data_IF_997128836151
#
_entry.id   IF_997128836151
#
_cell.length_a   1.000
_cell.length_b   1.000
_cell.length_c   1.000
_cell.angle_alpha   90.00
_cell.angle_beta   90.00
_cell.angle_gamma   90.00
#
_symmetry.space_group_name_H-M   'P 1'
#
loop_
_entity.id
_entity.type
_entity.pdbx_description
1 polymer ?
#
# COMPACT_ATOMS: atom_id res chain seq x y z
N UNK A 1 -58.17 19.90 11.33
CA UNK A 1 -56.85 19.72 9.78
C UNK A 1 -56.14 19.61 10.64
N UNK A 2 -55.22 18.21 10.71
CA UNK A 2 -53.76 18.24 11.23
C UNK A 2 -52.93 17.51 10.29
N UNK A 3 -52.12 18.51 9.65
CA UNK A 3 -51.06 17.92 8.57
C UNK A 3 -49.88 16.77 9.25
N UNK A 4 -50.18 15.80 8.84
CA UNK A 4 -49.24 14.81 9.19
C UNK A 4 -48.06 15.14 8.24
N UNK A 5 -46.73 15.86 9.23
CA UNK A 5 -45.18 15.45 7.92
C UNK A 5 -44.76 14.06 8.06
N UNK A 6 -44.72 13.68 7.45
CA UNK A 6 -43.95 12.24 7.46
C UNK A 6 -42.64 12.46 7.42
N UNK A 7 -42.00 12.69 8.63
CA UNK A 7 -40.33 12.37 7.96
C UNK A 7 -39.56 11.18 7.71
N UNK A 8 -39.76 11.25 6.10
CA UNK A 8 -38.87 9.63 5.88
C UNK A 8 -37.59 10.52 5.11
N UNK A 9 -36.83 10.28 5.95
CA UNK A 9 -35.68 10.61 5.08
C UNK A 9 -34.06 9.94 6.62
N UNK A 10 -33.11 9.35 5.95
CA UNK A 10 -31.84 8.63 6.62
C UNK A 10 -32.01 7.05 6.52
N UNK A 11 -32.56 6.52 5.78
CA UNK A 11 -32.08 5.02 5.61
C UNK A 11 -31.06 4.70 4.07
N UNK A 12 -31.16 5.39 3.44
CA UNK A 12 -30.43 5.16 1.95
C UNK A 12 -28.96 4.98 2.26
N UNK A 13 -28.09 5.94 2.76
CA UNK A 13 -26.86 5.86 2.87
C UNK A 13 -26.34 4.97 2.93
N UNK A 14 -26.27 3.66 3.91
CA UNK A 14 -25.40 2.57 4.48
C UNK A 14 -25.68 1.69 3.94
N UNK A 15 -26.86 1.45 3.02
CA UNK A 15 -26.69 0.35 1.92
C UNK A 15 -25.94 0.54 0.34
N UNK A 16 -26.10 1.79 0.07
CA UNK A 16 -25.20 2.53 -1.02
C UNK A 16 -23.61 2.20 -0.98
N UNK A 17 -23.13 2.40 0.39
CA UNK A 17 -21.53 2.14 0.27
C UNK A 17 -21.10 1.06 0.09
N UNK A 18 -21.89 -0.24 1.29
CA UNK A 18 -21.68 -1.41 1.30
C UNK A 18 -21.65 -2.29 -0.50
N UNK A 19 -22.48 -1.91 -0.87
CA UNK A 19 -22.80 -2.50 -2.57
C UNK A 19 -21.76 -1.88 -3.67
N UNK A 20 -21.11 -1.03 -3.47
CA UNK A 20 -19.95 -0.21 -4.00
C UNK A 20 -18.80 -0.90 -3.99
N UNK A 21 -18.69 -1.17 -2.33
CA UNK A 21 -17.39 -1.48 -2.11
C UNK A 21 -17.22 -2.99 -2.44
N UNK A 22 -18.26 -3.81 -1.84
CA UNK A 22 -18.05 -5.42 -2.63
C UNK A 22 -18.48 -5.42 -3.98
N UNK A 23 -18.92 -4.46 -4.54
CA UNK A 23 -18.81 -4.32 -6.65
C UNK A 23 -17.64 -3.98 -6.59
N UNK A 24 -16.88 -3.29 -6.13
CA UNK A 24 -15.14 -3.01 -6.82
C UNK A 24 -14.74 -4.27 -6.47
N UNK A 25 -14.62 -4.48 -5.14
CA UNK A 25 -13.69 -5.89 -4.69
C UNK A 25 -13.97 -6.96 -5.66
N UNK A 26 -15.48 -7.13 -6.54
CA UNK A 26 -15.82 -8.05 -7.25
C UNK A 26 -15.31 -8.26 -8.81
N UNK A 27 -15.01 -6.57 -9.02
CA UNK A 27 -14.25 -6.29 -9.94
C UNK A 27 -12.57 -6.16 -9.98
N UNK A 28 -12.12 -6.46 -9.46
CA UNK A 28 -10.59 -6.28 -9.27
C UNK A 28 -10.25 -7.15 -9.20
N UNK A 29 -9.18 -8.15 -10.29
CA UNK A 29 -8.44 -9.34 -10.26
C UNK A 29 -6.86 -9.19 -10.78
N UNK A 30 -6.05 -9.95 -10.09
CA UNK A 30 -4.71 -10.05 -10.83
C UNK A 30 -4.84 -10.13 -12.13
N UNK A 31 -4.00 -9.10 -12.76
CA UNK A 31 -3.70 -9.52 -14.39
C UNK A 31 -2.38 -10.54 -14.38
N UNK A 32 -2.57 -12.11 -14.49
CA UNK A 32 -1.75 -12.77 -14.02
C UNK A 32 -0.92 -13.40 -15.67
N UNK A 33 -1.46 -12.35 -17.01
CA UNK A 33 -0.53 -12.30 -17.82
C UNK A 33 0.60 -11.48 -18.24
N UNK A 34 0.59 -10.90 -17.17
CA UNK A 34 1.50 -9.33 -16.91
C UNK A 34 2.56 -10.26 -16.17
N UNK A 35 4.02 -9.59 -17.50
CA UNK A 35 5.68 -10.00 -17.24
C UNK A 35 6.39 -9.13 -17.57
N UNK A 36 6.61 -8.30 -17.19
CA UNK A 36 7.17 -7.05 -17.48
C UNK A 36 9.04 -7.90 -17.57
N UNK A 37 9.76 -7.31 -18.66
CA UNK A 37 11.20 -7.68 -18.92
C UNK A 37 11.76 -6.82 -17.21
N UNK A 38 12.86 -8.04 -17.15
CA UNK A 38 13.84 -8.17 -16.15
C UNK A 38 15.13 -8.18 -16.88
N UNK A 39 15.93 -7.34 -17.06
CA UNK A 39 16.84 -7.32 -17.41
C UNK A 39 18.16 -7.82 -16.71
N UNK A 40 18.48 -7.14 -15.73
CA UNK A 40 19.08 -8.35 -14.98
C UNK A 40 18.46 -8.70 -13.37
N UNK A 41 18.13 -10.02 -12.67
CA UNK A 41 17.59 -10.13 -11.87
C UNK A 41 18.72 -10.29 -11.07
N UNK A 42 18.53 -9.94 -9.53
CA UNK A 42 19.29 -9.98 -8.48
C UNK A 42 19.56 -11.03 -7.81
N UNK A 43 19.07 -12.12 -7.99
CA UNK A 43 19.72 -13.46 -7.16
C UNK A 43 19.25 -14.62 -8.89
N UNK A 44 20.03 -15.73 -8.48
CA UNK A 44 19.47 -16.90 -9.23
C UNK A 44 18.25 -17.37 -8.83
N UNK A 45 17.83 -18.03 -9.79
CA UNK A 45 15.93 -18.65 -9.68
C UNK A 45 15.99 -19.02 -8.40
N UNK A 46 15.32 -18.39 -7.23
CA UNK A 46 14.70 -18.92 -5.80
C UNK A 46 16.47 -19.09 -4.74
N UNK A 47 17.40 -18.41 -5.17
CA UNK A 47 18.62 -18.02 -4.62
C UNK A 47 18.59 -16.76 -3.69
N UNK A 48 17.60 -15.91 -3.68
CA UNK A 48 17.49 -14.73 -3.31
C UNK A 48 16.82 -15.14 -1.79
N UNK A 49 16.53 -13.46 -0.96
CA UNK A 49 16.16 -13.74 0.46
C UNK A 49 14.66 -14.11 0.52
N UNK A 50 14.15 -14.34 1.76
CA UNK A 50 12.57 -15.20 1.62
C UNK A 50 12.12 -13.64 1.52
N UNK A 51 10.87 -13.67 1.16
CA UNK A 51 10.05 -12.42 1.13
C UNK A 51 8.48 -13.19 1.79
N UNK A 52 8.16 -12.28 2.50
CA UNK A 52 6.75 -12.99 3.49
C UNK A 52 5.73 -12.23 3.09
N UNK A 53 4.70 -12.53 2.58
CA UNK A 53 3.39 -11.72 2.19
C UNK A 53 2.32 -12.02 3.54
N UNK A 54 2.33 -10.95 3.91
CA UNK A 54 1.17 -11.20 5.26
C UNK A 54 -0.43 -11.84 4.70
N UNK A 55 -0.55 -12.05 5.05
CA UNK A 55 -2.07 -13.11 4.89
C UNK A 55 -2.94 -13.39 5.92
N UNK A 56 -2.26 -13.05 7.09
CA UNK A 56 -3.42 -12.93 8.67
C UNK A 56 -4.60 -12.08 9.03
N UNK A 57 -3.93 -10.71 8.34
CA UNK A 57 -4.81 -9.48 9.08
C UNK A 57 -5.50 -9.28 7.72
N UNK A 58 -6.82 -10.07 7.38
CA UNK A 58 -7.65 -10.13 6.61
C UNK A 58 -7.11 -9.00 5.20
N UNK A 59 -6.10 -9.27 4.70
CA UNK A 59 -5.22 -8.31 3.42
C UNK A 59 -5.95 -8.37 2.53
N UNK A 60 -6.37 -7.44 1.85
CA UNK A 60 -6.73 -7.31 0.91
C UNK A 60 -5.93 -7.68 -0.32
N UNK A 61 -4.79 -7.61 -0.39
CA UNK A 61 -3.58 -8.39 -1.24
C UNK A 61 -3.36 -9.39 -1.02
N UNK A 62 -3.15 -10.62 -1.36
CA UNK A 62 -2.56 -11.64 -1.44
C UNK A 62 -1.80 -12.24 -2.31
N UNK A 63 -0.81 -13.15 -2.14
CA UNK A 63 0.74 -13.62 -2.95
C UNK A 63 -0.45 -14.34 -4.00
N UNK A 64 -1.49 -15.16 -3.89
CA UNK A 64 -1.92 -16.10 -5.00
C UNK A 64 -3.43 -15.03 -5.14
N UNK A 65 -3.80 -14.12 -4.96
CA UNK A 65 -4.76 -12.92 -5.15
C UNK A 65 -4.19 -12.22 -5.70
N UNK A 66 -4.82 -10.69 -5.41
CA UNK A 66 -4.40 -9.56 -6.09
C UNK A 66 -2.69 -9.20 -6.42
N UNK A 67 -1.98 -9.71 -5.50
CA UNK A 67 -0.62 -9.30 -5.55
C UNK A 67 0.24 -10.67 -6.06
N UNK A 68 -0.58 -11.37 -6.74
CA UNK A 68 0.06 -12.63 -7.49
C UNK A 68 0.81 -11.87 -8.58
N UNK A 69 0.59 -10.84 -9.21
CA UNK A 69 1.76 -10.29 -10.54
C UNK A 69 3.27 -9.61 -9.35
N UNK A 70 3.02 -9.07 -8.41
CA UNK A 70 3.77 -8.78 -7.30
C UNK A 70 5.08 -9.72 -7.19
N UNK A 71 4.39 -10.81 -6.45
CA UNK A 71 4.68 -12.36 -6.14
C UNK A 71 5.29 -13.03 -7.39
N UNK A 72 4.66 -13.05 -8.61
CA UNK A 72 5.55 -13.07 -9.77
C UNK A 72 7.00 -12.26 -10.29
N UNK A 73 7.30 -11.21 -9.98
CA UNK A 73 8.01 -10.64 -10.45
C UNK A 73 9.42 -10.70 -9.32
N UNK A 74 8.81 -10.43 -8.02
CA UNK A 74 9.68 -10.84 -7.42
C UNK A 74 10.51 -12.28 -7.64
N UNK A 75 9.47 -14.02 -7.65
CA UNK A 75 9.71 -15.17 -7.82
C UNK A 75 11.13 -14.95 -9.22
N UNK A 76 10.75 -14.23 -10.63
CA UNK A 76 11.26 -13.81 -11.59
C UNK A 76 12.60 -12.80 -11.61
N UNK A 77 13.00 -11.85 -10.43
CA UNK A 77 13.96 -11.97 -9.84
C UNK A 77 14.74 -12.59 -9.00
N UNK A 78 14.43 -13.48 -8.65
CA UNK A 78 15.23 -14.20 -8.21
C UNK A 78 14.99 -14.54 -6.19
N UNK A 79 13.90 -13.96 -5.89
CA UNK A 79 13.41 -14.13 -4.42
C UNK A 79 12.42 -14.86 -4.14
N UNK A 80 12.50 -15.77 -2.98
CA UNK A 80 11.96 -16.40 -2.16
C UNK A 80 10.39 -16.23 -1.60
N UNK A 81 9.22 -16.28 -2.41
CA UNK A 81 8.19 -15.84 -1.94
C UNK A 81 7.17 -16.34 -1.44
N UNK A 82 6.94 -16.35 -0.10
CA UNK A 82 5.99 -17.35 0.54
C UNK A 82 5.00 -16.15 1.24
N UNK A 83 3.60 -16.95 1.27
CA UNK A 83 2.36 -16.54 2.44
C UNK A 83 2.57 -16.95 3.46
N UNK A 84 1.98 -15.36 4.15
CA UNK A 84 2.16 -15.90 5.45
C UNK A 84 0.86 -15.35 6.49
N UNK A 85 0.21 -16.95 6.75
CA UNK A 85 -1.42 -17.18 7.06
C UNK A 85 -0.87 -16.67 8.97
N UNK A 86 0.33 -16.80 9.48
CA UNK A 86 0.53 -17.07 10.85
C UNK A 86 0.63 -15.54 11.56
N UNK A 87 -0.14 -15.61 12.84
CA UNK A 87 0.46 -13.94 13.35
C UNK A 87 1.39 -13.43 13.45
N UNK A 88 2.10 -12.03 13.45
CA UNK A 88 3.23 -11.60 13.47
C UNK A 88 3.97 -11.85 14.74
N UNK A 89 4.59 -12.73 15.35
CA UNK A 89 4.95 -13.35 16.09
C UNK A 89 6.88 -13.29 16.04
N UNK A 90 7.64 -12.85 17.15
CA UNK A 90 9.27 -13.43 16.66
C UNK A 90 9.49 -14.56 15.64
N UNK A 91 8.72 -15.91 16.10
CA UNK A 91 8.66 -16.97 15.28
C UNK A 91 8.82 -16.87 14.38
N UNK A 92 7.61 -16.52 13.81
CA UNK A 92 7.12 -16.73 12.37
C UNK A 92 7.92 -15.19 11.54
N UNK A 93 8.44 -14.19 12.20
CA UNK A 93 9.12 -13.23 11.58
C UNK A 93 10.27 -14.00 11.51
N UNK A 94 11.33 -15.07 11.56
CA UNK A 94 12.56 -15.60 11.32
C UNK A 94 12.57 -16.36 9.81
N UNK A 95 11.49 -16.20 9.80
CA UNK A 95 11.47 -17.43 8.84
C UNK A 95 12.10 -16.41 7.18
N UNK A 96 11.64 -15.29 7.23
CA UNK A 96 11.70 -14.13 6.32
C UNK A 96 13.00 -13.29 6.60
N UNK A 97 13.63 -12.40 5.40
CA UNK A 97 14.09 -11.36 5.62
C UNK A 97 13.47 -10.23 5.31
N UNK A 98 12.39 -10.22 4.68
CA UNK A 98 11.56 -8.87 4.25
C UNK A 98 10.13 -9.59 4.71
N UNK A 99 8.95 -8.76 5.44
CA UNK A 99 8.24 -8.75 5.50
C UNK A 99 7.21 -7.65 4.81
N UNK A 100 6.24 -8.13 4.09
CA UNK A 100 5.28 -7.30 3.06
C UNK A 100 3.96 -7.46 3.14
N UNK A 101 3.38 -6.52 4.17
CA UNK A 101 2.23 -6.40 4.48
C UNK A 101 1.38 -5.27 3.30
N UNK A 102 -0.09 -5.21 2.97
CA UNK A 102 -0.59 -4.81 2.03
C UNK A 102 -1.91 -4.48 2.35
N UNK A 103 -2.81 -3.80 3.09
CA UNK A 103 -3.69 -3.13 3.01
C UNK A 103 -4.34 -4.65 3.83
N UNK A 104 -3.33 -4.18 4.94
CA UNK A 104 -4.62 -4.95 6.08
C UNK A 104 -5.63 -4.85 6.97
N UNK A 105 -6.69 -5.38 7.38
CA UNK A 105 -8.19 -4.77 8.23
C UNK A 105 -7.81 -5.86 9.02
N UNK A 106 -8.62 -5.28 10.06
CA UNK A 106 -8.91 -5.74 11.21
C UNK A 106 -10.29 -6.96 11.13
N UNK A 107 -11.14 -6.96 10.56
CA UNK A 107 -12.17 -7.57 10.38
C UNK A 107 -12.75 -7.49 8.53
N UNK A 108 -13.44 -8.70 8.42
CA UNK A 108 -14.25 -9.16 7.38
C UNK A 108 -15.69 -8.23 7.30
N UNK A 109 -16.57 -8.37 8.38
CA UNK A 109 -17.78 -7.22 8.86
C UNK A 109 -17.14 -6.21 9.00
N UNK A 110 -17.46 -4.83 8.24
CA UNK A 110 -17.33 -3.74 8.32
C UNK A 110 -18.19 -3.13 8.96
N UNK A 111 -19.34 -4.09 9.64
CA UNK A 111 -20.40 -3.28 10.65
C UNK A 111 -19.93 -3.71 11.91
N UNK A 112 -18.94 -4.54 12.81
CA UNK A 112 -18.27 -4.36 14.00
C UNK A 112 -17.38 -3.78 13.66
N UNK A 113 -16.58 -3.20 12.69
CA UNK A 113 -15.58 -1.92 12.97
C UNK A 113 -15.99 -0.82 13.92
N UNK A 114 -16.55 -0.93 15.10
CA UNK A 114 -16.27 -0.08 16.07
C UNK A 114 -15.11 0.87 16.41
N UNK A 115 -15.34 2.22 16.41
CA UNK A 115 -14.72 3.45 16.01
C UNK A 115 -13.53 3.12 16.97
N UNK A 116 -13.31 2.70 18.09
CA UNK A 116 -12.85 3.06 19.22
C UNK A 116 -11.21 2.16 19.28
N UNK A 117 -10.80 1.47 18.20
CA UNK A 117 -9.95 0.61 17.66
C UNK A 117 -9.52 -0.27 16.42
N UNK A 118 -9.28 0.89 15.32
CA UNK A 118 -9.13 0.19 13.72
C UNK A 118 -8.03 -0.54 13.71
N UNK A 119 -7.31 -0.76 14.45
CA UNK A 119 -5.84 -1.27 14.10
C UNK A 119 -5.72 -2.91 13.92
N UNK A 120 -5.68 -3.26 12.51
CA UNK A 120 -5.37 -5.07 12.33
C UNK A 120 -4.23 -5.42 13.07
N UNK A 121 -3.57 -5.10 13.89
CA UNK A 121 -2.30 -5.46 14.61
C UNK A 121 -2.82 -5.23 15.94
N UNK A 122 -2.14 -6.66 16.72
CA UNK A 122 -2.29 -6.53 18.58
C UNK A 122 -0.72 -5.19 18.73
N UNK A 123 -1.01 -4.95 19.97
CA UNK A 123 0.45 -4.29 20.23
C UNK A 123 1.58 -5.33 20.83
N UNK A 124 1.14 -7.06 20.64
CA UNK A 124 2.20 -7.78 20.58
C UNK A 124 2.99 -7.79 19.53
N UNK A 125 1.75 -7.96 18.25
CA UNK A 125 2.85 -8.05 16.90
C UNK A 125 3.00 -6.75 16.60
N UNK A 126 2.59 -5.78 16.77
CA UNK A 126 3.25 -4.27 16.63
C UNK A 126 4.57 -4.53 17.25
N UNK A 127 4.98 -4.85 18.66
CA UNK A 127 6.42 -4.86 19.37
C UNK A 127 6.86 -5.74 18.92
N UNK A 128 6.25 -6.98 18.30
CA UNK A 128 7.25 -7.75 17.77
C UNK A 128 7.85 -7.59 16.37
N UNK A 129 7.36 -7.00 15.36
CA UNK A 129 7.58 -6.32 14.06
C UNK A 129 8.53 -5.08 14.47
N UNK A 130 8.42 -4.47 15.07
CA UNK A 130 9.42 -3.46 15.69
C UNK A 130 10.62 -3.82 16.03
N UNK A 131 10.63 -4.69 16.67
CA UNK A 131 11.94 -5.43 17.54
C UNK A 131 12.82 -6.43 16.79
N UNK A 132 12.11 -6.97 15.60
CA UNK A 132 12.62 -7.62 14.51
C UNK A 132 13.08 -6.98 13.48
N UNK A 133 12.46 -5.61 12.98
CA UNK A 133 13.19 -4.46 12.27
C UNK A 133 14.42 -4.08 12.51
N UNK A 134 14.31 -3.91 13.98
CA UNK A 134 15.49 -3.32 14.85
C UNK A 134 16.93 -4.06 14.71
N UNK A 135 16.46 -5.46 14.82
CA UNK A 135 17.68 -6.87 15.12
C UNK A 135 17.79 -6.66 13.38
N UNK A 136 17.40 -6.43 12.26
CA UNK A 136 17.97 -6.57 10.54
C UNK A 136 16.79 -6.89 10.15
N UNK A 137 15.72 -7.40 10.44
CA UNK A 137 14.10 -7.52 9.12
C UNK A 137 13.85 -6.27 8.71
N UNK A 138 13.65 -6.45 7.74
CA UNK A 138 13.17 -5.63 6.34
C UNK A 138 11.23 -5.38 6.37
N UNK A 139 10.84 -4.01 6.81
CA UNK A 139 9.21 -4.01 6.87
C UNK A 139 9.02 -3.51 5.43
N UNK A 140 8.22 -4.11 4.32
CA UNK A 140 7.19 -2.93 3.49
C UNK A 140 5.84 -3.44 3.78
N UNK A 141 5.40 -1.91 4.19
CA UNK A 141 4.31 -1.55 4.42
C UNK A 141 3.54 -0.49 4.01
N UNK A 142 2.41 -1.54 3.35
CA UNK A 142 1.41 -0.57 2.12
C UNK A 142 0.25 -0.54 3.21
N UNK A 143 -0.72 0.56 2.94
CA UNK A 143 -2.05 0.86 3.40
C UNK A 143 -2.18 2.23 2.64
N UNK A 144 -3.60 1.80 1.76
CA UNK A 144 -4.01 2.67 1.19
C UNK A 144 -5.24 3.72 1.62
N UNK A 145 -5.71 4.13 1.00
CA UNK A 145 -7.30 4.81 1.66
C UNK A 145 -8.09 4.15 2.72
N UNK A 146 -9.03 4.63 3.18
CA UNK A 146 -9.76 4.02 4.30
C UNK A 146 -10.42 3.11 3.37
N UNK A 147 -10.24 1.78 4.12
CA UNK A 147 -10.12 1.62 5.86
C UNK A 147 -8.72 1.06 6.00
N UNK A 148 -7.95 0.93 5.36
CA UNK A 148 -6.86 0.10 5.09
C UNK A 148 -5.73 1.44 5.93
N UNK A 149 -5.31 2.00 5.59
CA UNK A 149 -4.42 3.16 6.38
C UNK A 149 -4.62 3.46 8.09
N UNK A 150 -6.04 3.61 8.60
CA UNK A 150 -6.51 3.38 9.98
C UNK A 150 -5.76 2.46 10.71
N UNK A 151 -6.12 1.07 9.93
CA UNK A 151 -6.17 -0.15 10.41
C UNK A 151 -4.10 -0.11 10.32
N UNK A 152 -3.62 0.48 9.25
CA UNK A 152 -2.32 0.11 9.67
C UNK A 152 -1.56 1.24 10.41
N UNK A 153 -2.06 1.93 11.07
CA UNK A 153 -1.88 3.63 12.30
C UNK A 153 -1.18 3.41 12.86
N UNK A 154 -1.35 1.78 13.70
CA UNK A 154 -0.55 1.40 15.58
C UNK A 154 0.47 1.14 15.05
N UNK A 155 0.61 0.34 13.63
CA UNK A 155 2.28 -0.34 12.96
C UNK A 155 2.93 0.50 12.74
N UNK A 156 2.35 1.52 11.84
CA UNK A 156 2.83 2.79 11.55
C UNK A 156 3.46 3.76 12.18
N UNK A 157 3.04 3.93 13.50
CA UNK A 157 3.19 5.00 14.39
C UNK A 157 4.97 4.17 15.31
N UNK A 158 5.08 2.91 15.24
CA UNK A 158 6.50 2.59 15.59
C UNK A 158 7.11 2.47 15.03
N UNK A 159 7.15 2.92 13.93
CA UNK A 159 7.90 3.69 13.25
C UNK A 159 8.13 5.15 12.80
N UNK A 160 7.59 6.08 13.36
CA UNK A 160 6.99 7.48 13.08
C UNK A 160 6.58 7.61 12.05
N UNK A 161 5.65 7.32 11.43
CA UNK A 161 4.95 7.09 10.55
C UNK A 161 3.38 7.68 10.94
N UNK A 162 2.57 8.60 10.29
CA UNK A 162 1.27 8.64 10.42
C UNK A 162 0.87 9.00 9.38
N UNK A 163 -0.61 7.68 8.86
CA UNK A 163 -0.89 7.69 8.07
C UNK A 163 -2.29 8.83 7.83
N UNK A 164 -2.88 9.59 6.98
CA UNK A 164 -4.27 10.23 7.17
C UNK A 164 -5.35 9.45 6.06
N UNK A 165 -6.27 9.32 6.74
CA UNK A 165 -7.01 7.78 6.10
C UNK A 165 -7.55 8.16 4.56
N UNK A 166 -8.14 9.22 4.08
CA UNK A 166 -8.76 9.87 3.12
C UNK A 166 -7.58 9.46 1.59
N UNK A 167 -8.99 9.83 0.49
CA UNK A 167 -7.97 9.52 -0.37
C UNK A 167 -6.93 10.64 -1.73
N UNK A 168 -5.73 10.59 -1.44
CA UNK A 168 -4.94 11.93 -1.86
C UNK A 168 -5.28 11.79 -3.93
N UNK A 169 -5.84 13.52 -3.46
CA UNK A 169 -6.10 13.66 -5.28
C UNK A 169 -5.90 15.22 -5.51
N UNK A 170 -5.99 15.50 -6.33
CA UNK A 170 -5.93 16.98 -7.09
C UNK A 170 -7.94 16.81 -7.37
N UNK A 171 -8.50 18.42 -7.19
CA UNK A 171 -9.47 18.83 -7.49
C UNK A 171 -10.05 18.40 -9.06
N UNK A 172 -9.09 18.33 -10.08
CA UNK A 172 -9.32 18.48 -11.58
C UNK A 172 -9.28 16.87 -12.10
N UNK A 173 -8.70 16.06 -10.88
CA UNK A 173 -8.42 14.81 -11.41
C UNK A 173 -9.47 13.66 -11.16
N UNK A 174 -10.21 13.52 -12.16
CA UNK A 174 -11.25 12.57 -11.47
C UNK A 174 -10.80 11.01 -11.02
N UNK A 175 -10.07 10.88 -11.74
CA UNK A 175 -9.23 8.86 -11.93
C UNK A 175 -8.44 8.93 -10.91
N UNK A 176 -8.27 9.55 -9.41
CA UNK A 176 -7.35 9.43 -8.65
C UNK A 176 -5.95 8.94 -9.06
N UNK A 177 -5.71 8.51 -10.15
CA UNK A 177 -4.44 8.23 -10.90
C UNK A 177 -3.27 9.70 -10.98
N UNK A 178 -2.43 9.49 -9.55
CA UNK A 178 -1.37 10.23 -10.23
C UNK A 178 -0.16 9.84 -10.52
N UNK A 179 0.60 11.10 -11.10
CA UNK A 179 2.31 10.25 -11.80
C UNK A 179 3.65 11.41 -10.67
N UNK A 180 4.40 11.04 -10.15
CA UNK A 180 5.23 11.75 -9.39
C UNK A 180 6.13 11.56 -10.61
N UNK A 181 6.77 12.85 -10.59
CA UNK A 181 7.70 13.20 -11.82
C UNK A 181 9.19 13.65 -11.05
N UNK A 182 10.36 13.12 -11.56
CA UNK A 182 11.54 14.05 -11.14
C UNK A 182 11.25 15.44 -11.89
N UNK A 183 11.00 15.78 -12.91
CA UNK A 183 10.71 17.17 -13.47
C UNK A 183 10.09 17.73 -12.78
N UNK A 184 9.06 17.73 -12.13
CA UNK A 184 8.64 19.09 -11.17
C UNK A 184 9.01 18.41 -9.33
N UNK A 185 9.57 17.60 -9.69
CA UNK A 185 10.20 17.22 -7.60
C UNK A 185 9.25 16.84 -6.92
N UNK A 186 8.18 16.24 -7.54
CA UNK A 186 7.20 15.17 -7.00
C UNK A 186 7.89 13.90 -6.60
N UNK A 187 8.58 13.25 -7.37
CA UNK A 187 9.96 11.81 -7.40
C UNK A 187 11.07 12.61 -6.71
N UNK A 188 11.54 12.00 -5.78
CA UNK A 188 12.66 12.79 -5.27
C UNK A 188 13.74 11.78 -5.37
N UNK A 189 14.73 12.57 -5.43
CA UNK A 189 16.00 11.39 -5.82
C UNK A 189 16.80 10.63 -4.37
N UNK A 190 17.16 9.49 -4.90
CA UNK A 190 17.16 8.29 -4.32
C UNK A 190 17.83 7.09 -4.96
N UNK A 191 18.64 6.56 -3.86
CA UNK A 191 19.14 5.42 -5.20
C UNK A 191 17.79 4.29 -5.67
N UNK A 192 16.94 4.64 -4.79
CA UNK A 192 15.95 3.49 -5.34
C UNK A 192 14.94 4.40 -6.94
N UNK A 193 15.16 5.59 -6.52
CA UNK A 193 14.91 6.05 -7.77
C UNK A 193 15.96 6.59 -9.06
N UNK A 194 17.00 5.91 -8.59
CA UNK A 194 17.89 5.70 -9.91
C UNK A 194 17.66 5.53 -10.98
N UNK A 195 17.65 5.84 -12.56
CA UNK A 195 16.95 5.79 -13.52
C UNK A 195 15.46 5.60 -13.98
N UNK A 196 14.44 6.38 -12.95
CA UNK A 196 13.59 6.63 -13.03
C UNK A 196 12.94 7.60 -13.14
N UNK A 197 12.31 8.21 -14.11
CA UNK A 197 11.62 9.75 -14.32
C UNK A 197 10.48 10.04 -13.42
N UNK A 198 9.95 9.00 -13.81
CA UNK A 198 8.21 8.71 -13.37
C UNK A 198 7.99 7.35 -12.61
N UNK A 199 6.78 7.70 -11.63
CA UNK A 199 5.96 6.64 -10.61
C UNK A 199 4.42 7.16 -10.64
N UNK A 200 3.74 6.01 -10.87
CA UNK A 200 2.30 6.05 -11.31
C UNK A 200 1.78 5.84 -9.97
N UNK A 201 0.70 6.57 -9.51
CA UNK A 201 -0.72 5.50 -8.23
C UNK A 201 -1.70 5.61 -8.80
N UNK A 202 -2.39 4.93 -8.01
CA UNK A 202 -4.16 4.72 -8.34
C UNK A 202 -5.13 5.22 -7.50
N UNK A 203 -4.75 6.26 -7.00
CA UNK A 203 -5.58 6.44 -5.45
C UNK A 203 -4.36 6.65 -4.18
N UNK A 204 -5.09 6.31 -2.61
CA UNK A 204 -4.09 5.69 -1.95
C UNK A 204 -4.23 6.85 -1.15
N UNK A 205 -3.59 6.93 0.26
CA UNK A 205 -3.83 7.84 1.12
C UNK A 205 -2.55 8.29 1.57
N UNK A 206 -1.90 9.60 2.42
CA UNK A 206 -1.09 10.31 2.55
C UNK A 206 -0.47 9.48 3.72
N UNK A 207 0.85 10.31 4.10
CA UNK A 207 1.06 10.26 5.20
C UNK A 207 2.27 11.74 5.79
N UNK A 208 2.48 11.65 6.80
CA UNK A 208 4.15 12.36 7.58
C UNK A 208 4.58 11.22 8.06
N UNK A 209 6.02 11.41 7.95
CA UNK A 209 6.95 10.61 8.93
C UNK A 209 7.87 12.19 9.63
N UNK A 210 8.26 11.28 10.75
CA UNK A 210 9.56 11.77 11.61
C UNK A 210 11.04 11.67 10.98
N UNK A 211 11.60 12.65 11.94
CA UNK A 211 13.36 12.79 11.24
C UNK A 211 13.93 11.72 11.20
N UNK A 212 14.71 11.39 10.19
CA UNK A 212 15.00 10.30 9.75
C UNK A 212 14.52 9.83 8.52
N UNK A 213 13.30 9.91 8.35
CA UNK A 213 12.75 9.23 7.07
C UNK A 213 13.33 9.88 5.87
N UNK A 214 13.27 9.26 5.03
CA UNK A 214 13.78 9.91 2.95
C UNK A 214 12.49 9.89 2.39
N UNK A 215 12.07 10.60 2.39
CA UNK A 215 11.12 10.77 0.63
C UNK A 215 11.19 10.13 -0.78
N UNK A 216 10.44 9.44 -1.18
CA UNK A 216 10.42 9.36 -2.51
C UNK A 216 9.72 9.95 -2.98
N UNK A 217 8.46 10.05 -2.69
CA UNK A 217 6.64 10.35 -3.75
C UNK A 217 6.52 11.02 -2.90
N UNK A 218 6.47 12.65 -3.15
CA UNK A 218 6.01 14.03 -2.17
C UNK A 218 4.72 14.43 -3.35
N UNK A 219 3.76 14.71 -2.00
CA UNK A 219 2.27 15.55 -2.78
C UNK A 219 2.58 16.62 -3.31
N UNK A 220 2.58 17.45 -4.58
CA UNK A 220 2.43 18.43 -5.59
C UNK A 220 1.55 19.55 -4.73
N UNK A 221 1.74 20.64 -4.93
CA UNK A 221 0.31 21.89 -4.91
C UNK A 221 -0.86 21.42 -5.53
N UNK A 222 -1.91 21.58 -4.88
CA UNK A 222 -3.39 21.62 -4.84
C UNK A 222 -3.58 19.95 -4.88
N UNK A 223 -2.96 19.16 -4.09
CA UNK A 223 -3.22 18.04 -3.75
C UNK A 223 -4.18 18.11 -2.38
N UNK A 224 -5.19 17.38 -1.84
CA UNK A 224 -6.38 17.00 -1.23
C UNK A 224 -6.13 15.50 -0.49
N UNK A 225 -6.26 15.41 0.77
CA UNK A 225 -7.00 14.14 1.24
C UNK A 225 -8.73 14.60 1.49
N UNK A 226 -9.82 13.26 0.55
CA UNK A 226 -10.94 13.27 0.55
C UNK A 226 -11.17 11.91 1.49
N UNK A 227 -12.09 12.26 2.57
CA UNK A 227 -12.34 11.25 3.35
C UNK A 227 -13.85 11.64 3.77
N UNK A 228 -14.89 10.36 3.01
CA UNK A 228 -16.49 10.43 2.93
C UNK A 228 -16.39 12.00 2.50
N UNK A 229 -17.98 12.73 3.50
CA UNK A 229 -18.19 13.72 2.94
C UNK A 229 -17.73 15.15 3.75
N UNK A 230 -16.59 14.94 4.58
CA UNK A 230 -15.91 16.05 4.60
C UNK A 230 -14.99 16.79 3.87
N UNK A 231 -14.88 18.13 4.57
CA UNK A 231 -14.26 19.20 3.65
C UNK A 231 -13.25 18.38 3.42
N UNK A 232 -11.94 18.87 1.97
CA UNK A 232 -10.90 18.27 1.50
C UNK A 232 -9.71 19.04 2.05
N UNK A 233 -8.96 17.86 2.79
CA UNK A 233 -8.15 18.58 3.93
C UNK A 233 -6.57 18.61 2.94
N UNK A 234 -6.12 19.62 2.91
CA UNK A 234 -4.39 20.06 1.66
C UNK A 234 -3.45 18.91 2.56
N UNK A 235 -2.68 18.21 1.13
CA UNK A 235 -1.51 17.21 2.02
C UNK A 235 -1.06 17.51 0.88
N UNK A 236 -0.05 19.01 0.27
CA UNK A 236 0.52 19.40 -0.33
C UNK A 236 1.65 19.15 0.63
N UNK A 237 2.82 18.49 0.76
CA UNK A 237 4.59 18.08 0.89
C UNK A 237 3.89 16.59 1.41
N UNK A 238 2.78 16.19 2.04
CA UNK A 238 2.77 14.89 2.82
C UNK A 238 3.49 14.09 1.32
N UNK A 239 3.33 12.66 2.27
CA UNK A 239 4.36 11.80 1.21
C UNK A 239 3.06 10.54 0.92
N UNK A 240 3.35 10.24 -0.01
CA UNK A 240 2.10 8.82 -0.53
C UNK A 240 3.89 7.56 -0.87
N UNK A 241 5.19 8.09 -0.70
CA UNK A 241 5.91 6.79 -0.43
C UNK A 241 7.19 7.25 -0.26
N UNK A 242 7.43 6.56 0.97
CA UNK A 242 9.44 7.13 2.14
C UNK A 242 10.35 5.81 2.27
N UNK A 243 11.31 5.49 2.73
CA UNK A 243 11.98 4.83 2.99
C UNK A 243 12.70 5.17 4.61
N UNK A 244 13.04 4.13 5.68
CA UNK A 244 13.99 4.68 6.84
C UNK A 244 14.49 3.23 6.84
N UNK A 245 15.76 3.85 7.29
CA UNK A 245 16.73 3.14 7.92
C UNK A 245 16.06 3.02 9.06
N UNK A 246 15.90 1.88 10.23
CA UNK A 246 15.61 1.58 11.38
C UNK A 246 16.57 0.57 12.00
N UNK A 247 16.98 1.05 12.80
CA UNK A 247 18.32 0.24 14.20
C UNK A 247 19.11 -0.25 12.71
N UNK A 248 19.33 -2.03 12.84
CA UNK A 248 19.67 -2.56 11.85
C UNK A 248 19.26 -2.69 10.27
N UNK A 249 17.60 -2.87 10.38
CA UNK A 249 16.93 -2.84 9.28
C UNK A 249 16.58 -1.57 8.77
N UNK A 250 14.96 -2.01 7.77
CA UNK A 250 14.96 -1.04 7.06
C UNK A 250 13.01 -0.83 6.91
N UNK A 251 12.52 0.05 6.89
CA UNK A 251 11.10 0.23 6.64
C UNK A 251 10.86 0.52 4.78
N UNK A 252 10.04 0.42 4.25
CA UNK A 252 10.01 0.81 3.26
C UNK A 252 7.89 1.26 3.41
N UNK A 253 7.84 2.26 3.04
CA UNK A 253 6.15 2.62 3.43
C UNK A 253 5.88 3.33 2.28
N UNK A 254 4.15 2.91 1.82
CA UNK A 254 3.51 3.76 0.81
C UNK A 254 2.10 3.12 0.93
N UNK A 255 1.32 4.58 0.38
CA UNK A 255 0.15 4.73 0.53
C UNK A 255 -0.89 4.38 -0.39
N UNK A 256 -0.30 3.71 -1.48
CA UNK A 256 -1.04 2.81 -2.40
C UNK A 256 -0.66 1.95 -2.82
N UNK A 257 -1.45 0.94 -3.23
CA UNK A 257 -1.14 -0.10 -2.95
C UNK A 257 -1.39 -1.04 -4.89
N UNK A 258 -1.95 -0.68 -5.46
CA UNK A 258 -1.94 -0.69 -6.90
C UNK A 258 -0.85 -0.80 -7.29
N UNK A 259 0.57 0.17 -7.59
CA UNK A 259 1.14 0.24 -7.84
C UNK A 259 2.45 -0.90 -8.12
N UNK A 260 1.92 -1.06 -7.02
CA UNK A 260 2.89 -2.72 -6.82
C UNK A 260 2.51 -4.06 -7.45
N UNK A 261 1.62 -3.78 -7.38
CA UNK A 261 0.82 -5.06 -8.72
C UNK A 261 0.35 -4.74 -10.06
N UNK A 262 -0.34 -5.54 -10.70
CA UNK A 262 -0.82 -5.32 -12.16
C UNK A 262 -2.32 -6.04 -11.89
N UNK A 263 -3.13 -5.20 -11.89
CA UNK A 263 -4.90 -5.65 -12.07
C UNK A 263 -5.53 -5.38 -13.00
N UNK A 264 -6.44 -5.80 -12.80
CA UNK A 264 -7.63 -5.80 -14.20
C UNK A 264 -8.64 -5.19 -14.00
N UNK A 265 -9.36 -4.11 -13.83
CA UNK A 265 -10.85 -3.63 -12.72
C UNK A 265 -11.87 -3.32 -14.04
N UNK A 266 -12.91 -3.33 -13.40
CA UNK A 266 -14.24 -2.78 -14.28
C UNK A 266 -14.66 -4.32 -15.09
N UNK A 267 -15.64 -4.14 -15.67
CA UNK A 267 -16.24 -4.89 -16.42
C UNK A 267 -15.13 -4.89 -17.63
N UNK A 268 -14.89 -3.95 -18.23
CA UNK A 268 -14.02 -3.59 -19.53
C UNK A 268 -12.40 -4.23 -19.08
N UNK A 269 -12.30 -5.02 -18.22
CA UNK A 269 -10.96 -5.25 -17.26
C UNK A 269 -10.22 -3.89 -18.18
N UNK A 270 -10.04 -3.14 -17.52
CA UNK A 270 -9.01 -2.16 -17.38
C UNK A 270 -7.93 -2.45 -16.65
N UNK A 271 -6.34 -1.78 -17.17
CA UNK A 271 -5.41 -1.70 -16.74
C UNK A 271 -5.31 -0.95 -15.13
N UNK A 272 -4.85 -1.49 -14.13
CA UNK A 272 -4.68 -0.96 -13.14
C UNK A 272 -3.07 -1.06 -12.23
N UNK A 273 -2.24 -0.40 -12.22
CA UNK A 273 -0.96 -0.98 -11.59
C UNK A 273 0.12 -1.06 -12.79
N UNK A 274 0.60 -1.62 -12.47
CA UNK A 274 2.39 -1.81 -12.92
C UNK A 274 1.74 -1.87 -14.71
N UNK A 275 0.60 -2.85 -14.93
CA UNK A 275 0.46 -3.24 -16.39
C UNK A 275 -0.47 -1.52 -17.14
N UNK A 276 -0.54 -0.79 -16.43
CA UNK A 276 -1.52 0.41 -17.00
C UNK A 276 -0.14 1.06 -17.96
N UNK A 277 -0.86 1.92 -18.99
CA UNK A 277 -0.19 2.42 -20.24
C UNK A 277 1.38 3.72 -19.10
N UNK A 278 0.31 4.54 -18.07
CA UNK A 278 1.06 5.32 -17.33
C UNK A 278 1.85 5.00 -16.37
N UNK A 279 2.08 3.46 -16.21
CA UNK A 279 3.02 3.20 -15.08
C UNK A 279 3.85 2.21 -15.49
N UNK A 280 5.16 2.53 -16.74
CA UNK A 280 5.79 1.97 -17.41
C UNK A 280 7.24 1.59 -16.75
N UNK A 281 7.59 2.32 -15.53
CA UNK A 281 8.88 2.38 -15.04
C UNK A 281 8.30 1.72 -13.34
N UNK A 282 7.16 1.58 -13.17
CA UNK A 282 6.71 1.04 -12.04
C UNK A 282 7.22 -0.18 -11.26
N UNK A 283 7.63 -1.32 -12.94
CA UNK A 283 8.01 -2.56 -12.54
C UNK A 283 9.55 -2.46 -11.66
N UNK A 284 10.31 -1.76 -12.19
CA UNK A 284 11.60 -1.63 -11.71
C UNK A 284 11.90 -0.62 -10.68
N UNK A 285 10.52 0.21 -10.31
CA UNK A 285 10.78 0.52 -8.98
C UNK A 285 9.99 0.11 -8.15
N UNK A 286 9.25 -1.23 -8.21
CA UNK A 286 9.16 -1.78 -7.34
C UNK A 286 10.55 -3.02 -7.06
N UNK A 287 11.41 -3.11 -7.75
CA UNK A 287 12.24 -4.24 -7.51
C UNK A 287 13.07 -3.18 -7.24
N UNK A 288 13.29 -2.06 -6.92
CA UNK A 288 14.41 -0.99 -6.45
C UNK A 288 14.35 -1.26 -5.59
N UNK A 289 12.95 -1.10 -4.50
CA UNK A 289 12.31 -0.91 -3.33
C UNK A 289 12.90 -2.25 -2.64
N UNK A 290 12.64 -3.29 -3.16
CA UNK A 290 13.09 -4.44 -3.02
C UNK A 290 14.40 -4.92 -2.71
N UNK A 291 15.41 -4.41 -3.74
CA UNK A 291 16.37 -4.61 -3.42
C UNK A 291 17.04 -3.16 -2.32
N UNK A 292 16.48 -2.40 -2.42
CA UNK A 292 16.82 -1.69 -0.96
C UNK A 292 16.67 -2.13 0.29
N UNK A 293 15.22 -2.95 0.08
CA UNK A 293 15.36 -3.32 1.68
C UNK A 293 15.72 -4.60 1.82
N UNK A 294 16.67 -5.36 0.94
CA UNK A 294 17.87 -6.28 1.13
C UNK A 294 19.19 -6.42 0.94
N UNK A 295 19.30 -4.90 1.23
CA UNK A 295 20.63 -4.18 0.70
C UNK A 295 21.37 -4.46 -0.65
N UNK A 296 20.56 -5.23 -1.09
CA UNK A 296 21.73 -4.92 -2.76
C UNK A 296 21.79 -4.13 -3.94
N UNK A 297 21.45 -2.79 -3.12
CA UNK A 297 22.03 -1.80 -3.82
C UNK A 297 23.14 -1.15 -3.40
#
# INVERSE_FOLDING_TARGET
MNSLLVTAGVVVAAFGTRAVISAIDAQQVADTTFRPPIERPAYPVGGGPVVQIDEAHHNFHTATGRYLPFAELLRRDGYIVKASAARLTANALQVGQVLAISNANRDTDPSESTLSDPSAFSAEETAAVRDWVAGGGSLLLIADHEPWAPAAEALARAFGIRFRGGMANTPENSSGRLVFRKSNGTLRDHPITKGIDEVATFAGSSFEIDAGGQALLVFGPQTYSYSGQNEPVPVTGHLQGAVLPYKKGRVAVFGEAAMFTAQLTGEDRHPMGMNAAIAKQNPQFVLNVMHWLTSTM
#
